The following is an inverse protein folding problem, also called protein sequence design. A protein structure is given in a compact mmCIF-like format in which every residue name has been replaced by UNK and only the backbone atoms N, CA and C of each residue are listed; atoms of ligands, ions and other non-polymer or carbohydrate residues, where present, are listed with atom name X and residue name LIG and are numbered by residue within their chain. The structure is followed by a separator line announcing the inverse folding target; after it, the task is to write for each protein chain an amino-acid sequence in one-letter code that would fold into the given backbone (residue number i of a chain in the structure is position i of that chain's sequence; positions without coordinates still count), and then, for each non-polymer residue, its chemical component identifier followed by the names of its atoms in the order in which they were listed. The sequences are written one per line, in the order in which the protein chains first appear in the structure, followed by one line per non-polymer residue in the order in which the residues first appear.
data_IF_687273642489
#
_entry.id   IF_687273642489
#
_cell.length_a   1.000
_cell.length_b   1.000
_cell.length_c   1.000
_cell.angle_alpha   90.00
_cell.angle_beta   90.00
_cell.angle_gamma   90.00
#
_symmetry.space_group_name_H-M   'P 1'
#
loop_
_entity.id
_entity.type
_entity.pdbx_description
1 polymer ?
#
# COMPACT_ATOMS: atom_id res chain seq x y z
N UNK A 1 -35.35 5.40 -22.23
CA UNK A 1 -35.03 6.25 -20.54
C UNK A 1 -33.83 6.97 -20.70
N UNK A 2 -33.76 7.86 -20.59
CA UNK A 2 -31.95 8.74 -20.59
C UNK A 2 -31.57 8.75 -19.13
N UNK A 3 -30.19 7.52 -19.06
CA UNK A 3 -29.81 7.39 -17.88
C UNK A 3 -28.90 8.74 -17.63
N UNK A 4 -29.95 9.02 -16.50
CA UNK A 4 -29.42 10.21 -15.81
C UNK A 4 -28.24 10.02 -15.36
N UNK A 5 -26.54 10.15 -15.80
CA UNK A 5 -25.42 10.29 -15.36
C UNK A 5 -25.56 10.99 -14.44
N UNK A 6 -26.02 10.63 -12.56
CA UNK A 6 -25.50 11.23 -11.57
C UNK A 6 -24.21 11.88 -11.28
N UNK A 7 -24.29 12.70 -10.90
CA UNK A 7 -22.72 13.60 -11.35
C UNK A 7 -22.78 13.63 -9.62
N UNK A 8 -21.34 13.51 -9.78
CA UNK A 8 -20.48 13.64 -8.25
C UNK A 8 -20.41 15.47 -7.84
N UNK A 9 -21.49 15.94 -7.21
CA UNK A 9 -21.56 17.09 -7.34
C UNK A 9 -20.03 17.33 -6.60
N UNK A 10 -19.65 18.71 -6.61
CA UNK A 10 -18.39 18.71 -5.89
C UNK A 10 -17.02 17.83 -5.97
N UNK A 11 -16.91 16.66 -6.29
CA UNK A 11 -15.92 16.16 -6.72
C UNK A 11 -15.94 15.07 -5.09
N UNK A 12 -17.02 15.10 -4.34
CA UNK A 12 -16.85 14.81 -3.20
C UNK A 12 -16.86 13.53 -2.43
N UNK A 13 -17.12 12.74 -3.74
CA UNK A 13 -16.27 10.71 -3.67
C UNK A 13 -15.09 10.67 -3.96
N UNK A 14 -14.65 11.34 -4.64
CA UNK A 14 -13.15 11.21 -5.33
C UNK A 14 -12.31 11.50 -3.97
N UNK A 15 -12.85 12.95 -3.37
CA UNK A 15 -11.70 13.15 -2.05
C UNK A 15 -11.53 12.38 -0.86
N UNK A 16 -13.18 11.97 -0.90
CA UNK A 16 -13.20 10.77 0.74
C UNK A 16 -12.13 9.64 0.47
N UNK A 17 -12.43 8.55 -1.38
CA UNK A 17 -11.83 8.06 -1.79
C UNK A 17 -10.16 7.96 -1.90
N UNK A 18 -9.43 9.62 -2.05
CA UNK A 18 -8.45 10.17 -1.49
C UNK A 18 -7.62 9.91 0.25
N UNK A 19 -8.70 10.36 0.77
CA UNK A 19 -8.52 10.77 2.08
C UNK A 19 -8.37 9.33 2.38
N UNK A 20 -9.44 8.19 2.00
CA UNK A 20 -8.81 6.84 2.54
C UNK A 20 -7.91 5.75 1.82
N UNK A 21 -7.81 6.05 0.53
CA UNK A 21 -5.72 5.89 0.23
C UNK A 21 -4.81 6.55 1.22
N UNK A 22 -5.06 7.50 1.49
CA UNK A 22 -4.36 8.74 2.51
C UNK A 22 -4.14 7.46 3.58
N UNK A 23 -5.21 7.45 4.36
CA UNK A 23 -5.13 6.54 5.72
C UNK A 23 -5.22 5.63 5.51
N UNK A 24 -4.98 4.37 4.67
CA UNK A 24 -4.38 2.96 4.46
C UNK A 24 -2.59 2.87 4.59
N UNK A 25 -1.60 3.83 3.84
CA UNK A 25 -0.27 3.51 4.09
C UNK A 25 -0.16 4.84 4.63
N UNK A 26 -0.23 5.90 4.86
CA UNK A 26 0.17 7.21 6.34
C UNK A 26 0.72 5.87 7.64
N UNK A 27 -0.47 5.87 8.46
CA UNK A 27 0.15 4.94 9.54
C UNK A 27 1.29 4.34 9.23
N UNK A 28 1.42 3.43 8.23
CA UNK A 28 2.60 2.20 7.88
C UNK A 28 3.86 2.82 7.70
N UNK A 29 3.62 4.08 6.86
CA UNK A 29 4.99 4.96 6.30
C UNK A 29 5.61 4.99 7.87
N UNK A 30 4.80 6.18 8.41
CA UNK A 30 5.45 6.70 9.75
C UNK A 30 6.05 5.57 10.84
N UNK A 31 5.44 4.26 10.79
CA UNK A 31 6.17 3.41 11.59
C UNK A 31 7.12 3.01 10.88
N UNK A 32 7.19 2.94 9.76
CA UNK A 32 8.46 2.41 9.16
C UNK A 32 9.73 3.66 9.32
N UNK A 33 9.20 4.83 8.61
CA UNK A 33 10.11 5.95 8.78
C UNK A 33 10.40 6.38 10.70
N UNK A 34 9.83 5.75 11.53
CA UNK A 34 10.38 5.49 12.91
C UNK A 34 11.10 4.27 13.58
N UNK A 35 12.17 3.64 12.34
CA UNK A 35 12.58 2.59 12.70
C UNK A 35 13.72 2.56 13.31
N UNK A 36 14.40 3.71 12.99
CA UNK A 36 15.55 3.98 14.15
C UNK A 36 15.22 4.57 15.55
N UNK A 37 14.03 4.91 15.85
CA UNK A 37 13.45 4.78 17.17
C UNK A 37 13.32 3.91 18.39
N UNK A 38 12.76 2.70 17.05
CA UNK A 38 12.36 1.01 17.71
C UNK A 38 14.11 0.62 17.87
N UNK A 39 15.11 0.82 16.72
CA UNK A 39 15.92 0.44 17.01
C UNK A 39 17.00 0.78 18.07
N UNK A 40 17.01 2.32 18.17
CA UNK A 40 17.65 2.80 19.42
C UNK A 40 17.34 2.53 20.60
N UNK A 41 15.62 2.12 20.43
CA UNK A 41 14.97 1.44 22.23
C UNK A 41 15.60 0.34 22.42
N UNK A 42 16.05 -0.52 21.67
CA UNK A 42 16.30 -1.99 21.84
C UNK A 42 18.37 -2.29 21.77
N UNK A 43 18.51 -1.15 21.58
CA UNK A 43 19.99 -0.85 22.57
C UNK A 43 20.18 -1.42 23.79
N UNK A 44 20.75 -2.23 24.27
CA UNK A 44 21.08 -2.78 25.53
C UNK A 44 21.79 -1.67 26.32
N UNK A 45 21.42 -1.30 27.35
CA UNK A 45 22.40 -0.47 28.50
C UNK A 45 23.90 -1.30 29.34
N UNK A 46 23.55 -2.56 29.13
CA UNK A 46 24.43 -3.66 29.81
C UNK A 46 25.21 -4.31 29.27
N UNK A 47 26.00 -4.07 28.42
CA UNK A 47 27.22 -4.24 26.74
C UNK A 47 27.87 -2.84 27.36
N UNK A 48 27.43 -2.01 27.69
CA UNK A 48 28.34 -0.84 27.86
C UNK A 48 29.20 -1.02 29.24
N UNK A 49 28.96 -1.48 30.01
CA UNK A 49 30.09 -1.86 30.82
C UNK A 49 30.76 -3.04 30.98
N UNK A 50 30.15 -3.92 29.97
CA UNK A 50 30.57 -4.89 30.16
C UNK A 50 32.61 -5.13 29.44
N UNK A 51 32.38 -3.68 28.84
CA UNK A 51 33.48 -3.25 27.48
C UNK A 51 34.81 -2.75 28.78
N UNK A 52 34.34 -2.25 29.73
CA UNK A 52 35.18 -0.98 30.32
C UNK A 52 36.45 -1.79 31.21
N UNK A 53 36.66 -3.29 31.30
CA UNK A 53 37.26 -4.30 32.30
C UNK A 53 38.48 -4.81 31.24
N UNK A 54 38.40 -5.17 29.82
CA UNK A 54 39.73 -5.61 29.12
C UNK A 54 39.38 -5.66 27.72
N UNK A 55 39.66 -4.86 26.69
CA UNK A 55 40.25 -5.02 25.83
C UNK A 55 41.22 -3.81 25.05
N UNK A 56 41.95 -3.86 24.84
CA UNK A 56 42.72 -3.16 23.48
C UNK A 56 42.29 -3.25 22.41
N UNK A 57 42.11 -2.39 21.46
CA UNK A 57 42.18 -2.57 19.88
C UNK A 57 40.74 -2.88 19.17
N UNK A 58 39.91 -2.60 18.70
CA UNK A 58 39.50 -2.34 17.73
C UNK A 58 38.04 -2.44 18.02
N UNK A 59 37.55 -1.15 17.42
CA UNK A 59 36.19 -0.86 17.80
C UNK A 59 35.19 -1.76 16.70
N UNK A 60 34.72 -2.59 17.63
CA UNK A 60 33.84 -3.49 17.38
C UNK A 60 31.97 -3.21 17.89
N UNK A 61 31.51 -2.19 17.26
CA UNK A 61 30.25 -1.67 17.41
C UNK A 61 29.43 -3.27 17.51
N UNK A 62 28.80 -3.98 18.43
CA UNK A 62 28.31 -4.83 18.72
C UNK A 62 27.08 -4.17 18.77
N UNK A 63 25.97 -4.09 17.86
CA UNK A 63 24.45 -4.02 17.88
C UNK A 63 23.99 -5.12 18.48
N UNK A 64 22.91 -4.82 19.55
CA UNK A 64 22.15 -5.77 20.37
C UNK A 64 21.88 -7.24 19.38
N UNK A 65 21.71 -7.67 19.62
CA UNK A 65 20.81 -9.39 18.78
C UNK A 65 19.47 -8.88 18.64
N UNK A 66 19.14 -8.13 18.91
CA UNK A 66 17.22 -7.79 18.82
C UNK A 66 17.64 -6.53 17.79
N UNK A 67 18.32 -5.57 18.47
CA UNK A 67 18.40 -4.63 16.67
C UNK A 67 18.91 -4.96 14.92
N UNK A 68 20.09 -6.01 15.33
CA UNK A 68 20.71 -6.56 14.19
C UNK A 68 19.02 -7.12 13.22
N UNK A 69 18.41 -8.04 14.36
CA UNK A 69 17.45 -8.51 13.88
C UNK A 69 15.85 -7.94 13.58
N UNK A 70 15.88 -6.59 14.21
CA UNK A 70 14.80 -5.80 14.11
C UNK A 70 13.71 -5.85 12.59
N UNK A 71 15.16 -5.04 12.01
CA UNK A 71 14.41 -4.93 10.60
C UNK A 71 14.27 -6.40 9.72
N UNK A 72 14.67 -7.30 9.66
CA UNK A 72 14.14 -9.05 9.12
C UNK A 72 13.02 -9.27 9.38
N UNK A 73 13.30 -9.01 11.13
CA UNK A 73 11.83 -9.72 11.70
C UNK A 73 10.41 -8.84 11.76
N UNK A 74 10.73 -7.32 11.23
CA UNK A 74 9.92 -6.50 11.07
C UNK A 74 9.36 -6.99 9.77
N UNK A 75 9.78 -7.13 8.78
CA UNK A 75 9.90 -7.43 7.42
C UNK A 75 8.56 -9.02 7.21
N UNK A 76 9.42 -9.79 8.06
CA UNK A 76 8.88 -11.10 8.11
C UNK A 76 7.53 -10.89 8.68
N UNK A 77 7.57 -10.12 9.74
CA UNK A 77 6.19 -9.56 10.58
C UNK A 77 5.04 -8.99 9.96
N UNK A 78 5.52 -8.24 8.95
CA UNK A 78 4.69 -7.30 7.93
C UNK A 78 3.89 -7.74 6.41
N UNK A 79 4.65 -8.90 6.08
CA UNK A 79 4.83 -9.47 4.70
C UNK A 79 4.21 -10.83 4.57
N UNK A 80 3.91 -11.64 6.04
CA UNK A 80 3.29 -12.95 6.09
C UNK A 80 2.37 -12.61 6.21
N UNK A 81 1.19 -11.95 7.43
CA UNK A 81 -0.07 -11.41 7.81
C UNK A 81 -0.52 -10.46 6.65
N UNK A 82 0.17 -9.36 6.22
CA UNK A 82 -0.61 -8.88 5.01
C UNK A 82 -1.24 -9.77 3.50
N UNK A 83 -0.08 -10.90 3.45
CA UNK A 83 -0.41 -11.67 2.30
C UNK A 83 -0.95 -12.82 2.63
N UNK A 84 -1.14 -12.94 4.10
CA UNK A 84 -2.42 -13.97 4.65
C UNK A 84 -4.11 -13.49 4.59
N UNK A 85 -4.29 -12.33 4.56
CA UNK A 85 -5.08 -11.73 4.94
C UNK A 85 -5.76 -10.95 3.80
N UNK A 86 -4.87 -10.38 2.95
CA UNK A 86 -5.28 -10.27 1.31
C UNK A 86 -5.71 -11.39 0.71
N UNK A 87 -5.76 -12.45 0.88
CA UNK A 87 -5.85 -13.69 0.11
C UNK A 87 -7.26 -14.30 1.26
N UNK A 88 -6.87 -14.39 2.45
CA UNK A 88 -8.56 -14.47 3.43
C UNK A 88 -9.47 -13.37 2.68
N UNK A 89 -9.33 -11.82 2.65
CA UNK A 89 -10.04 -10.92 1.93
C UNK A 89 -10.92 -11.65 0.79
N UNK A 90 -10.06 -11.98 0.29
CA UNK A 90 -11.29 -12.73 -1.29
C UNK A 90 -12.28 -13.92 -1.32
N UNK A 91 -11.91 -14.38 0.08
CA UNK A 91 -12.88 -15.09 0.52
C UNK A 91 -13.98 -14.58 1.56
N UNK A 92 -13.30 -13.85 2.40
CA UNK A 92 -14.01 -12.76 3.49
C UNK A 92 -15.52 -11.60 3.12
N UNK A 93 -14.70 -11.29 1.94
CA UNK A 93 -15.59 -10.30 1.23
C UNK A 93 -17.37 -10.63 1.18
N UNK A 94 -17.41 -12.13 0.79
CA UNK A 94 -18.80 -12.21 0.61
C UNK A 94 -19.43 -12.71 1.86
N UNK A 95 -18.83 -12.70 2.86
CA UNK A 95 -19.48 -13.10 4.52
C UNK A 95 -19.62 -12.10 5.16
N UNK A 96 -18.72 -11.32 5.05
CA UNK A 96 -18.76 -10.15 5.84
C UNK A 96 -18.79 -8.38 5.31
N UNK A 97 -20.18 -7.84 5.69
CA UNK A 97 -20.84 -6.28 5.08
C UNK A 97 -19.11 -5.60 5.15
N UNK A 98 -18.88 -5.25 3.73
CA UNK A 98 -18.39 -3.81 3.63
C UNK A 98 -17.59 -2.88 4.43
N UNK A 99 -18.83 -2.29 5.47
CA UNK A 99 -18.83 -1.18 6.23
C UNK A 99 -18.22 -1.99 7.76
N UNK A 100 -18.40 -3.49 7.90
CA UNK A 100 -17.82 -3.40 9.27
C UNK A 100 -16.23 -4.05 8.77
N UNK A 101 -15.81 -4.84 7.44
CA UNK A 101 -14.53 -4.86 7.03
C UNK A 101 -13.84 -3.53 7.57
N UNK A 102 -14.05 -2.21 6.96
CA UNK A 102 -13.33 -1.18 6.11
C UNK A 102 -13.74 -0.22 8.09
N UNK A 103 -14.91 -0.14 8.63
CA UNK A 103 -14.56 0.30 9.82
C UNK A 103 -13.61 -0.25 11.00
N UNK A 104 -14.48 -1.17 11.21
CA UNK A 104 -13.08 -2.44 12.12
C UNK A 104 -11.71 -2.52 11.66
N UNK A 105 -11.05 -2.30 10.32
CA UNK A 105 -10.07 -2.25 10.23
C UNK A 105 -9.45 -0.93 10.41
N UNK A 106 -10.12 0.45 10.09
CA UNK A 106 -9.52 1.43 10.68
C UNK A 106 -9.45 1.69 12.19
N UNK A 107 -10.70 1.05 12.74
CA UNK A 107 -10.82 1.14 13.90
C UNK A 107 -9.67 0.12 15.24
N UNK A 108 -9.39 -0.72 14.21
CA UNK A 108 -7.94 -1.86 15.34
C UNK A 108 -6.85 -1.07 14.98
N UNK A 109 -6.52 -0.57 13.65
CA UNK A 109 -5.85 0.36 13.14
C UNK A 109 -5.07 1.41 14.59
N UNK A 110 -6.32 1.94 14.63
CA UNK A 110 -6.35 3.73 15.39
C UNK A 110 -5.64 3.03 16.93
N UNK A 111 -6.94 1.94 17.54
CA UNK A 111 -6.30 1.24 18.67
C UNK A 111 -4.30 0.89 18.75
N UNK A 112 -4.10 0.47 17.89
CA UNK A 112 -2.64 -0.10 17.87
C UNK A 112 -1.98 0.81 17.71
N UNK A 113 -2.15 2.23 16.61
CA UNK A 113 -1.40 3.19 16.76
C UNK A 113 -1.36 4.18 17.89
N UNK A 114 -2.53 4.68 18.64
CA UNK A 114 -2.81 4.79 20.21
C UNK A 114 -2.08 4.22 20.79
N UNK A 115 -1.92 3.12 21.03
CA UNK A 115 -1.01 2.35 22.02
C UNK A 115 0.27 2.25 21.66
N UNK A 116 1.16 2.53 20.21
CA UNK A 116 2.39 2.48 20.05
C UNK A 116 2.86 4.28 20.61
N UNK A 117 1.61 5.52 20.39
CA UNK A 117 2.40 6.70 21.01
C UNK A 117 2.51 6.72 22.12
N UNK A 118 1.57 5.72 22.86
CA UNK A 118 1.77 5.73 24.62
C UNK A 118 3.06 4.69 24.64
N UNK A 119 3.05 3.50 24.16
CA UNK A 119 4.40 2.83 24.16
C UNK A 119 5.74 4.20 23.78
N UNK A 120 5.80 5.09 23.24
CA UNK A 120 6.97 6.37 23.25
C UNK A 120 7.54 6.83 24.44
N UNK A 121 6.08 6.98 25.01
CA UNK A 121 6.59 7.42 27.03
C UNK A 121 6.71 6.84 27.93
N UNK A 122 6.53 5.14 27.26
CA UNK A 122 6.48 4.17 28.89
C UNK A 122 8.47 3.45 28.74
N UNK A 123 9.07 3.24 29.80
CA UNK A 123 9.97 3.04 29.72
C UNK A 123 9.80 0.98 30.01
N UNK A 124 10.69 0.20 29.65
CA UNK A 124 10.46 -0.92 29.44
C UNK A 124 11.74 -1.78 28.45
N UNK A 125 11.76 -2.65 29.16
CA UNK A 125 12.99 -3.29 29.00
C UNK A 125 12.69 -3.98 27.40
N UNK A 126 14.10 -4.06 26.64
CA UNK A 126 14.48 -4.47 25.13
C UNK A 126 13.69 -5.30 24.61
N UNK A 127 13.50 -6.90 25.45
CA UNK A 127 13.08 -7.91 25.25
C UNK A 127 11.12 -8.04 25.33
N UNK A 128 10.54 -7.77 26.08
CA UNK A 128 9.19 -7.32 25.90
C UNK A 128 8.87 -6.11 25.26
N UNK A 129 9.42 -4.91 24.62
CA UNK A 129 9.69 -4.01 23.46
C UNK A 129 9.30 -4.05 22.15
N UNK A 130 10.42 -5.55 21.91
CA UNK A 130 10.28 -6.08 20.87
C UNK A 130 9.57 -6.70 20.94
N UNK A 131 8.88 -7.79 21.23
CA UNK A 131 7.83 -8.38 21.17
C UNK A 131 6.21 -8.05 21.01
N UNK A 132 5.82 -6.99 21.68
CA UNK A 132 4.85 -6.20 21.38
C UNK A 132 5.01 -5.77 20.63
N UNK A 133 6.16 -4.69 20.19
CA UNK A 133 5.67 -4.53 18.91
C UNK A 133 5.86 -5.17 17.90
N UNK A 134 6.26 -5.88 17.37
CA UNK A 134 6.30 -7.50 16.59
C UNK A 134 4.35 -8.10 16.27
N UNK A 135 3.77 -7.87 17.50
CA UNK A 135 2.55 -8.66 17.90
C UNK A 135 2.05 -7.04 16.93
N UNK A 136 2.28 -6.00 17.33
CA UNK A 136 1.44 -4.71 16.74
C UNK A 136 1.55 -4.94 14.98
N UNK A 137 3.09 -4.91 14.64
CA UNK A 137 3.21 -5.49 13.13
C UNK A 137 2.35 -6.28 12.74
N UNK A 138 2.03 -6.98 13.10
CA UNK A 138 1.54 -8.28 12.80
C UNK A 138 -0.53 -7.88 12.65
N UNK A 139 -0.55 -7.13 13.54
CA UNK A 139 -2.50 -6.86 13.50
C UNK A 139 -2.33 -5.41 12.49
N UNK A 140 -1.71 -4.68 12.38
CA UNK A 140 -1.48 -3.49 11.94
C UNK A 140 -1.54 -4.08 10.06
N UNK A 141 -0.70 -4.95 9.78
CA UNK A 141 -0.82 -5.58 8.30
C UNK A 141 -1.81 -6.50 8.36
N UNK A 142 -2.31 -7.69 9.67
CA UNK A 142 -3.69 -7.96 8.90
C UNK A 142 -4.67 -7.03 8.63
N UNK A 143 -5.27 -6.08 9.38
CA UNK A 143 -6.06 -4.90 9.31
C UNK A 143 -6.07 -4.16 8.24
N UNK A 144 -5.04 -3.87 7.91
CA UNK A 144 -4.41 -3.69 6.49
C UNK A 144 -4.39 -3.72 5.71
N UNK A 145 -4.27 -4.96 5.01
CA UNK A 145 -4.26 -6.32 4.00
C UNK A 145 -6.48 -5.80 3.89
N UNK A 146 -7.01 -6.52 4.92
CA UNK A 146 -8.61 -6.43 5.23
C UNK A 146 -8.94 -5.03 4.34
N UNK A 147 -8.71 -3.83 4.92
CA UNK A 147 -8.86 -2.51 4.61
C UNK A 147 -8.37 -2.07 3.18
N UNK A 148 -7.14 -2.42 2.75
CA UNK A 148 -6.74 -2.32 1.58
C UNK A 148 -7.61 -3.26 0.43
N UNK A 149 -7.58 -4.24 0.52
CA UNK A 149 -8.42 -4.76 0.01
C UNK A 149 -10.23 -4.56 -0.51
N UNK A 150 -10.71 -4.66 1.08
CA UNK A 150 -11.72 -3.76 0.80
C UNK A 150 -12.38 -2.34 -0.07
N UNK A 151 -11.17 -1.52 0.06
CA UNK A 151 -11.34 -0.30 -0.46
C UNK A 151 -11.02 -0.67 -2.29
N UNK A 152 -10.20 -1.41 -2.35
CA UNK A 152 -10.17 -1.48 -3.92
C UNK A 152 -11.25 -2.48 -4.89
N UNK A 153 -12.20 -3.32 -3.42
CA UNK A 153 -13.26 -3.95 -4.14
C UNK A 153 -14.74 -2.76 -4.27
N UNK A 154 -14.25 -1.87 -3.30
CA UNK A 154 -15.04 -0.73 -3.21
C UNK A 154 -14.98 0.15 -4.77
N UNK A 155 -13.87 0.36 -5.09
CA UNK A 155 -13.12 0.99 -6.25
C UNK A 155 -13.96 0.85 -7.42
N UNK A 156 -13.88 -0.99 -7.48
CA UNK A 156 -14.13 -1.73 -8.43
C UNK A 156 -15.60 -1.53 -9.00
N UNK A 157 -16.32 -1.17 -8.15
CA UNK A 157 -17.83 -0.78 -8.64
C UNK A 157 -18.02 0.38 -9.05
N UNK A 158 -17.55 1.59 -9.08
CA UNK A 158 -17.40 2.71 -9.48
C UNK A 158 -16.59 2.78 -10.52
N UNK A 159 -16.93 4.11 -11.64
CA UNK A 159 -16.25 4.34 -12.79
C UNK A 159 -14.61 4.82 -11.92
N UNK A 160 -13.73 4.36 -13.28
CA UNK A 160 -12.54 4.35 -13.34
C UNK A 160 -11.69 5.12 -12.62
N UNK A 161 -12.30 6.18 -12.72
CA UNK A 161 -11.65 7.52 -12.05
C UNK A 161 -11.81 7.32 -10.61
N UNK A 162 -12.42 6.70 -9.75
CA UNK A 162 -12.41 6.37 -8.82
C UNK A 162 -11.38 5.89 -7.54
N UNK A 163 -10.45 4.55 -8.70
CA UNK A 163 -9.66 4.14 -8.17
C UNK A 163 -8.38 4.61 -8.21
N UNK A 164 -8.59 5.54 -9.05
CA UNK A 164 -7.08 6.99 -9.32
C UNK A 164 -7.04 7.40 -7.70
N UNK A 165 -8.12 8.25 -7.44
CA UNK A 165 -7.61 8.66 -5.39
C UNK A 165 -7.29 7.79 -4.48
N UNK A 166 -7.58 7.11 -4.68
CA UNK A 166 -6.97 5.97 -3.45
C UNK A 166 -5.44 5.53 -3.68
N UNK A 167 -4.88 5.40 -4.78
CA UNK A 167 -3.67 4.91 -5.36
C UNK A 167 -2.75 6.56 -5.14
N UNK A 168 -3.60 7.86 -5.39
CA UNK A 168 -2.89 9.21 -5.24
C UNK A 168 -2.77 9.54 -4.18
N UNK A 169 -3.45 8.94 -3.07
CA UNK A 169 -3.81 9.14 -1.35
C UNK A 169 -2.44 8.37 -0.75
N UNK A 170 -2.16 7.07 -1.95
CA UNK A 170 -1.08 6.41 -1.04
C UNK A 170 0.02 6.97 -1.67
N UNK A 171 0.35 7.30 -2.14
CA UNK A 171 1.71 8.39 -2.73
C UNK A 171 1.85 9.24 -2.01
N UNK A 172 0.55 10.33 -2.21
CA UNK A 172 0.95 11.21 -0.94
C UNK A 172 1.09 10.80 0.39
N UNK A 173 0.76 10.01 0.80
CA UNK A 173 0.95 8.95 2.36
C UNK A 173 2.82 9.11 2.15
N UNK A 174 3.40 8.88 1.07
CA UNK A 174 4.55 7.92 0.95
C UNK A 174 5.40 9.63 0.97
N UNK A 175 5.00 10.54 0.25
CA UNK A 175 5.51 11.69 0.27
C UNK A 175 5.71 12.71 1.26
N UNK A 176 4.49 12.62 2.08
CA UNK A 176 4.66 13.28 3.55
C UNK A 176 5.41 12.49 4.31
N UNK A 177 5.68 10.90 4.18
CA UNK A 177 6.42 10.57 5.48
C UNK A 177 7.60 10.86 5.08
N UNK A 178 8.10 11.20 4.05
CA UNK A 178 9.26 11.53 3.48
C UNK A 178 9.53 12.80 3.71
N UNK A 179 8.90 13.61 3.85
CA UNK A 179 8.52 15.15 4.18
C UNK A 179 9.03 15.28 5.86
N UNK A 180 7.90 14.60 6.78
CA UNK A 180 8.46 14.42 7.84
C UNK A 180 9.45 14.02 8.50
N UNK A 181 10.13 12.76 7.90
CA UNK A 181 11.45 12.75 8.29
C UNK A 181 12.24 13.71 8.17
N UNK A 182 12.53 14.36 7.08
CA UNK A 182 13.16 15.50 6.62
C UNK A 182 13.16 16.68 7.52
N UNK A 183 11.92 16.90 7.90
CA UNK A 183 11.57 17.78 8.89
C UNK A 183 12.16 17.46 10.40
N UNK A 184 12.16 15.99 10.59
CA UNK A 184 12.47 15.81 12.52
C UNK A 184 14.60 15.91 11.61
N UNK A 185 14.47 15.78 11.16
CA UNK A 185 15.93 15.43 11.45
C UNK A 185 16.68 17.00 11.09
N UNK A 186 16.27 17.94 10.43
CA UNK A 186 16.08 19.08 10.21
C UNK A 186 16.11 20.17 11.75
N UNK A 187 14.84 19.54 12.25
CA UNK A 187 14.41 20.60 13.29
C UNK A 187 15.56 19.88 14.59
N UNK A 188 16.43 18.44 14.21
CA UNK A 188 17.14 18.02 15.57
C UNK A 188 16.20 17.80 16.87
N UNK A 189 15.27 17.24 16.35
CA UNK A 189 13.91 16.84 17.56
C UNK A 189 14.79 15.37 17.97
N UNK A 190 14.47 15.45 19.33
CA UNK A 190 14.70 13.71 19.97
C UNK A 190 13.95 12.79 19.41
N UNK A 191 15.03 11.34 19.10
CA UNK A 191 13.82 10.96 18.34
C UNK A 191 13.07 9.89 18.73
N UNK A 192 12.71 10.22 19.87
CA UNK A 192 11.30 9.96 20.59
C UNK A 192 10.32 10.91 20.75
N UNK A 193 10.78 12.36 20.40
CA UNK A 193 9.27 12.88 20.13
C UNK A 193 9.11 13.26 18.56
N UNK A 194 10.40 13.13 17.80
CA UNK A 194 9.90 12.54 16.42
C UNK A 194 9.03 11.42 15.85
N UNK A 195 9.45 10.25 16.77
CA UNK A 195 8.16 9.05 16.47
C UNK A 195 6.96 9.55 17.54
N UNK A 196 6.81 10.20 18.61
CA UNK A 196 5.65 10.28 19.45
C UNK A 196 4.72 11.45 18.42
N UNK A 197 5.13 11.90 17.42
CA UNK A 197 5.05 12.90 16.47
C UNK A 197 4.10 12.21 15.15
N UNK A 198 4.77 11.67 15.16
CA UNK A 198 4.45 10.52 13.85
C UNK A 198 3.52 9.44 13.72
N UNK A 199 2.87 9.00 15.24
CA UNK A 199 1.92 7.80 15.35
C UNK A 199 0.99 8.69 15.93
N UNK A 200 0.73 10.52 16.64
CA UNK A 200 -0.38 10.86 17.13
C UNK A 200 -0.57 11.60 15.48
N UNK A 201 -0.03 11.92 14.18
CA UNK A 201 -0.19 12.41 12.97
C UNK A 201 -0.83 11.18 12.52
N UNK A 202 -0.64 10.12 12.43
CA UNK A 202 -1.07 8.84 11.83
C UNK A 202 -2.46 8.58 12.38
N UNK A 203 -2.38 8.74 13.74
CA UNK A 203 -4.07 8.60 14.54
C UNK A 203 -5.07 9.97 13.92
N UNK A 204 -4.63 10.87 13.55
CA UNK A 204 -5.85 12.14 13.39
C UNK A 204 -5.60 11.84 11.97
N UNK A 205 -4.95 11.41 11.02
CA UNK A 205 -5.65 10.90 9.84
C UNK A 205 -5.91 9.23 9.31
N UNK A 206 -6.41 8.50 10.55
CA UNK A 206 -7.23 7.13 10.33
C UNK A 206 -8.43 7.97 10.84
N UNK A 207 -8.77 8.79 12.10
CA UNK A 207 -9.73 9.12 12.77
C UNK A 207 -10.51 10.19 11.16
N UNK A 208 -9.82 11.31 10.85
CA UNK A 208 -10.20 11.67 9.64
C UNK A 208 -10.89 10.46 8.28
N UNK A 209 -10.15 9.62 8.22
CA UNK A 209 -10.57 8.80 7.53
C UNK A 209 -11.35 7.34 7.77
N UNK A 210 -11.80 7.65 9.10
CA UNK A 210 -13.28 6.87 9.77
C UNK A 210 -14.37 8.44 9.21
N UNK A 211 -14.17 9.56 9.36
CA UNK A 211 -14.74 10.63 9.44
C UNK A 211 -15.42 10.45 7.79
N UNK A 212 -14.50 10.40 6.90
CA UNK A 212 -14.43 10.36 5.59
C UNK A 212 -15.62 9.47 5.32
N UNK A 213 -15.03 7.97 5.56
CA UNK A 213 -16.13 6.70 5.32
C UNK A 213 -17.23 6.99 6.05
N UNK A 214 -17.47 7.61 6.84
CA UNK A 214 -19.27 7.27 7.22
C UNK A 214 -19.96 8.89 6.48
N UNK A 215 -19.18 9.72 6.12
CA UNK A 215 -20.14 10.53 4.94
C UNK A 215 -19.93 10.44 3.59
N UNK A 216 -19.03 8.98 3.46
CA UNK A 216 -19.48 8.32 2.00
C UNK A 216 -20.90 7.76 1.64
N UNK A 217 -21.62 6.88 2.72
CA UNK A 217 -22.65 6.55 3.07
C UNK A 217 -23.57 7.31 3.20
N UNK A 218 -23.77 8.92 3.50
CA UNK A 218 -24.87 9.72 3.21
C UNK A 218 -24.58 10.54 1.85
N UNK A 219 -23.80 10.21 0.95
CA UNK A 219 -23.87 10.55 -0.46
C UNK A 219 -24.65 9.77 -1.66
N UNK A 220 -25.76 10.50 -2.00
CA UNK A 220 -26.78 9.82 -2.88
C UNK A 220 -25.88 9.42 -4.03
N UNK A 221 -24.71 9.61 -4.80
CA UNK A 221 -23.88 9.16 -5.54
C UNK A 221 -23.01 7.50 -5.34
N UNK A 222 -23.09 7.59 -3.99
CA UNK A 222 -22.14 6.33 -3.64
C UNK A 222 -23.07 5.19 -3.18
N UNK A 223 -24.27 5.76 -2.88
CA UNK A 223 -26.01 4.56 -2.47
C UNK A 223 -26.29 4.32 -3.98
N UNK A 224 -26.16 5.30 -5.27
CA UNK A 224 -26.69 4.99 -6.62
C UNK A 224 -25.92 3.90 -6.97
N UNK A 225 -24.52 3.64 -6.98
CA UNK A 225 -23.55 2.56 -7.41
C UNK A 225 -23.67 1.78 -6.84
N UNK A 226 -23.54 1.59 -5.34
CA UNK A 226 -24.07 0.75 -4.77
C UNK A 226 -25.54 -0.36 -4.60
N UNK A 227 -26.13 0.32 -5.00
CA UNK A 227 -27.45 -0.46 -5.20
C UNK A 227 -27.78 -0.58 -6.45
N UNK A 228 -27.47 0.09 -7.47
CA UNK A 228 -27.50 -0.41 -8.88
C UNK A 228 -26.47 -1.93 -8.78
N UNK A 229 -25.45 -2.32 -8.54
CA UNK A 229 -24.39 -3.62 -8.06
C UNK A 229 -25.42 -4.67 -7.01
N UNK A 230 -26.04 -4.57 -6.28
CA UNK A 230 -26.72 -5.21 -5.73
C UNK A 230 -27.69 -5.51 -6.02
N UNK A 231 -28.57 -4.80 -7.00
CA UNK A 231 -30.15 -5.37 -7.68
C UNK A 231 -29.25 -6.34 -8.94
N UNK A 232 -28.27 -5.93 -9.94
CA UNK A 232 -27.57 -6.38 -10.31
C UNK A 232 -27.16 -8.43 -10.20
N UNK A 233 -26.54 -8.08 -8.83
CA UNK A 233 -25.81 -9.06 -8.54
C UNK A 233 -27.35 -10.62 -8.42
N UNK A 234 -28.49 -10.04 -7.82
CA UNK A 234 -30.09 -10.35 -7.66
C UNK A 234 -30.79 -10.97 -9.22
N UNK A 235 -30.48 -10.18 -9.58
CA UNK A 235 -31.30 -10.29 -11.41
C UNK A 235 -29.83 -11.40 -11.96
N UNK A 236 -28.62 -11.41 -11.98
CA UNK A 236 -27.89 -12.56 -12.21
C UNK A 236 -27.87 -13.59 -11.48
N UNK A 237 -28.07 -13.90 -10.55
CA UNK A 237 -28.43 -14.96 -9.68
C UNK A 237 -29.57 -15.40 -10.31
N UNK A 238 -30.89 -14.95 -10.05
CA UNK A 238 -32.17 -15.21 -11.25
C UNK A 238 -31.97 -15.98 -12.33
N UNK A 239 -31.00 -14.54 -13.29
CA UNK A 239 -30.59 -15.04 -14.95
C UNK A 239 -29.70 -16.90 -14.96
N UNK A 240 -28.94 -16.85 -13.52
CA UNK A 240 -28.32 -18.06 -13.98
C UNK A 240 -29.45 -19.19 -13.73
N UNK A 241 -29.96 -19.13 -12.65
CA UNK A 241 -31.09 -19.68 -12.10
C UNK A 241 -32.21 -20.49 -12.97
N UNK A 242 -32.36 -19.36 -13.82
CA UNK A 242 -33.03 -19.51 -14.99
C UNK A 242 -32.48 -20.37 -16.82
N UNK A 243 -31.23 -20.00 -16.47
CA UNK A 243 -30.40 -20.37 -17.85
C UNK A 243 -29.57 -21.65 -17.70
N UNK A 244 -30.23 -22.48 -16.06
CA UNK A 244 -29.44 -23.73 -16.07
C UNK A 244 -30.99 -24.43 -16.59
N UNK A 245 -32.14 -23.42 -17.07
CA UNK A 245 -32.89 -24.43 -17.89
C UNK A 245 -33.13 -23.97 -19.23
N UNK A 246 -32.17 -23.43 -19.79
CA UNK A 246 -32.56 -22.80 -20.87
C UNK A 246 -30.61 -22.92 -22.28
N UNK A 247 -30.38 -23.70 -22.38
CA UNK A 247 -29.80 -23.73 -22.88
C UNK A 247 -29.87 -24.43 -24.04
N UNK A 248 -30.35 -23.97 -25.40
CA UNK A 248 -30.16 -24.05 -26.84
C UNK A 248 -30.04 -22.94 -27.35
N UNK A 249 -28.80 -22.53 -27.85
CA UNK A 249 -28.89 -22.13 -29.81
C UNK A 249 -28.52 -20.22 -29.83
N UNK A 250 -27.25 -19.85 -30.32
CA UNK A 250 -26.94 -19.33 -31.13
C UNK A 250 -27.61 -17.68 -31.24
N UNK A 251 -26.25 -16.75 -31.80
CA UNK A 251 -25.10 -16.30 -32.19
C UNK A 251 -24.85 -15.15 -31.64
N UNK A 252 -23.37 -14.07 -31.56
CA UNK A 252 -22.80 -13.31 -31.77
C UNK A 252 -23.05 -12.22 -32.94
N UNK A 253 -23.33 -11.08 -32.55
CA UNK A 253 -23.15 -10.24 -33.54
C UNK A 253 -22.21 -9.02 -33.32
N UNK A 254 -21.58 -8.19 -33.85
CA UNK A 254 -20.89 -7.21 -33.78
C UNK A 254 -21.38 -6.21 -33.91
N UNK A 255 -20.11 -4.58 -33.01
CA UNK A 255 -20.97 -3.88 -33.43
C UNK A 255 -19.49 -2.65 -33.59
N UNK A 256 -19.01 -1.71 -34.20
CA UNK A 256 -18.11 -0.97 -34.52
C UNK A 256 -18.20 0.24 -33.70
N UNK A 257 -16.74 0.47 -33.19
CA UNK A 257 -16.28 2.30 -32.58
C UNK A 257 -15.87 2.99 -33.73
N UNK A 258 -16.58 3.72 -34.23
CA UNK A 258 -16.24 5.21 -35.24
C UNK A 258 -15.49 5.93 -34.43
N UNK A 259 -14.25 6.99 -35.27
CA UNK A 259 -13.18 7.24 -35.01
C UNK A 259 -13.45 8.66 -34.68
N UNK A 260 -12.68 9.60 -34.45
CA UNK A 260 -12.24 10.85 -34.68
C UNK A 260 -12.52 11.92 -33.69
N UNK A 261 -11.20 12.33 -33.23
CA UNK A 261 -10.35 13.69 -33.49
C UNK A 261 -9.53 14.08 -32.87
N UNK A 262 -8.44 14.23 -33.78
CA UNK A 262 -7.23 14.15 -33.28
C UNK A 262 -6.47 15.82 -32.86
N UNK A 263 -6.22 15.92 -31.59
CA UNK A 263 -5.19 17.14 -31.24
C UNK A 263 -3.40 17.18 -30.62
N UNK A 264 -2.97 17.81 -31.12
CA UNK A 264 -1.09 17.80 -30.56
C UNK A 264 -0.78 17.25 -29.36
N UNK A 265 -1.14 16.62 -28.72
CA UNK A 265 -0.91 16.01 -27.09
C UNK A 265 -0.10 14.66 -27.10
N UNK A 266 0.03 13.82 -28.41
CA UNK A 266 0.44 12.87 -28.37
C UNK A 266 1.55 11.86 -27.70
N UNK A 267 2.24 12.96 -27.08
CA UNK A 267 3.46 12.08 -26.79
C UNK A 267 3.09 11.69 -24.80
N UNK A 268 1.76 11.97 -24.35
CA UNK A 268 1.61 11.07 -23.30
C UNK A 268 -0.04 10.69 -23.59
N UNK A 269 -0.37 9.68 -24.73
CA UNK A 269 -1.29 9.26 -24.73
C UNK A 269 -1.27 8.36 -23.59
N UNK A 270 -2.00 8.54 -22.83
CA UNK A 270 -2.35 7.48 -21.79
C UNK A 270 -2.52 6.18 -21.96
N UNK A 271 -2.15 4.96 -22.14
CA UNK A 271 -2.40 3.58 -22.42
C UNK A 271 -4.12 3.27 -22.57
N UNK A 272 -4.23 3.26 -23.13
CA UNK A 272 -5.76 1.95 -23.55
C UNK A 272 -5.66 0.61 -22.24
N UNK A 273 -6.71 0.68 -21.55
CA UNK A 273 -6.63 -1.31 -20.88
C UNK A 273 -6.22 -1.81 -21.60
N UNK A 274 -6.38 -2.29 -23.03
CA UNK A 274 -5.82 -3.38 -23.70
C UNK A 274 -4.88 -3.00 -24.48
N UNK A 275 -4.14 -2.17 -23.87
CA UNK A 275 -3.00 -1.85 -24.65
C UNK A 275 -1.51 -2.78 -24.32
N UNK A 276 -1.11 -3.61 -25.28
CA UNK A 276 0.52 -4.19 -24.47
C UNK A 276 1.66 -3.58 -24.29
N UNK A 277 1.28 -2.27 -24.30
CA UNK A 277 2.16 -1.33 -23.64
C UNK A 277 2.49 -1.20 -22.37
N UNK A 278 1.34 -1.86 -21.51
CA UNK A 278 1.50 -1.34 -20.17
C UNK A 278 2.33 -2.89 -19.10
N UNK A 279 1.83 -4.04 -19.95
CA UNK A 279 3.17 -5.30 -19.49
C UNK A 279 3.77 -5.48 -20.11
N UNK A 280 4.70 -4.23 -21.29
CA UNK A 280 5.75 -4.55 -21.97
C UNK A 280 6.88 -3.26 -21.18
N UNK A 281 6.54 -1.42 -20.81
CA UNK A 281 6.61 -1.39 -19.29
C UNK A 281 6.74 -1.86 -18.12
N UNK A 282 6.13 -2.83 -17.97
CA UNK A 282 6.16 -3.46 -16.41
C UNK A 282 7.46 -4.43 -16.39
N UNK A 283 7.56 -5.12 -17.59
CA UNK A 283 9.61 -5.99 -17.39
C UNK A 283 10.18 -5.19 -18.04
N UNK A 284 10.19 -4.11 -19.04
CA UNK A 284 11.12 -3.19 -19.18
C UNK A 284 11.45 -2.73 -17.86
N UNK A 285 11.12 -2.70 -16.61
CA UNK A 285 11.33 -1.96 -14.96
C UNK A 285 12.40 -3.31 -14.42
N UNK A 286 12.74 -3.99 -14.97
CA UNK A 286 13.84 -5.23 -14.62
C UNK A 286 14.92 -4.55 -14.81
N UNK A 287 14.71 -3.82 -15.80
CA UNK A 287 16.46 -3.02 -16.07
C UNK A 287 16.89 -2.04 -14.85
N UNK A 288 16.13 -1.93 -13.94
CA UNK A 288 16.60 -0.61 -12.83
C UNK A 288 16.85 -1.50 -11.87
N UNK A 289 17.12 -2.88 -11.57
CA UNK A 289 18.06 -3.99 -11.27
C UNK A 289 19.21 -3.76 -11.27
N UNK A 290 19.94 -4.30 -12.85
CA UNK A 290 21.45 -4.15 -12.46
C UNK A 290 21.93 -2.29 -12.49
N UNK A 291 20.73 -1.46 -12.88
CA UNK A 291 21.34 0.14 -12.73
C UNK A 291 21.34 0.54 -11.28
N UNK A 292 20.65 0.02 -10.37
CA UNK A 292 20.68 -0.10 -9.06
C UNK A 292 22.16 -0.62 -7.90
N UNK A 293 22.29 -2.03 -8.46
CA UNK A 293 23.47 -2.25 -7.98
C UNK A 293 24.87 -1.93 -8.45
N UNK A 294 24.92 -1.41 -9.52
CA UNK A 294 25.89 -0.86 -10.04
C UNK A 294 26.34 0.48 -9.72
N UNK A 295 24.82 1.10 -8.78
CA UNK A 295 25.65 2.52 -8.54
C UNK A 295 26.67 2.38 -7.08
N UNK A 296 27.15 3.79 -6.53
CA UNK A 296 28.22 4.27 -5.59
C UNK A 296 27.71 3.00 -4.36
N UNK A 297 27.09 2.04 -3.98
CA UNK A 297 26.66 1.52 -2.16
C UNK A 297 28.54 0.93 -1.60
N UNK A 298 28.46 1.30 -1.02
CA UNK A 298 29.84 1.14 0.07
C UNK A 298 28.75 0.12 1.57
N UNK A 299 29.78 -0.83 2.32
CA UNK A 299 30.88 -1.24 1.22
C UNK A 299 30.18 -2.43 0.64
N UNK A 300 30.93 -2.76 0.01
CA UNK A 300 30.90 -3.79 -0.96
C UNK A 300 31.86 -4.89 -1.63
N UNK A 301 31.23 -6.08 -1.72
CA UNK A 301 32.18 -7.72 -1.88
C UNK A 301 32.50 -8.07 -3.54
N UNK A 302 31.38 -7.79 -4.27
CA UNK A 302 31.64 -8.44 -5.54
C UNK A 302 31.52 -8.03 -6.65
N UNK A 303 30.95 -6.84 -6.61
CA UNK A 303 30.45 -5.81 -8.01
C UNK A 303 31.52 -3.95 -8.25
N UNK A 304 31.76 -4.24 -9.43
CA UNK A 304 32.16 -3.14 -9.62
C UNK A 304 31.25 -2.03 -9.49
N UNK A 305 31.58 -0.22 -9.10
CA UNK A 305 31.16 0.68 -9.14
C UNK A 305 31.16 1.17 -10.55
N UNK A 306 30.18 1.30 -11.19
CA UNK A 306 29.77 1.68 -12.91
C UNK A 306 29.85 3.68 -12.45
N UNK A 307 28.65 3.57 -12.23
CA UNK A 307 27.79 4.89 -11.73
C UNK A 307 28.79 5.60 -10.27
N UNK A 308 29.37 6.45 -10.32
CA UNK A 308 30.31 6.70 -9.46
C UNK A 308 29.43 8.00 -8.39
N UNK A 309 29.15 8.60 -9.02
CA UNK A 309 28.20 10.05 -8.99
C UNK A 309 26.67 10.03 -8.60
N UNK A 310 26.55 10.76 -7.16
CA UNK A 310 25.13 10.17 -6.72
C UNK A 310 23.88 10.55 -7.75
N UNK A 311 24.12 11.72 -8.41
CA UNK A 311 23.43 12.60 -9.44
C UNK A 311 22.73 11.09 -10.49
N UNK A 312 23.07 9.99 -10.56
CA UNK A 312 22.89 8.64 -11.34
C UNK A 312 21.56 8.01 -10.66
N UNK A 313 22.05 7.76 -9.53
CA UNK A 313 21.29 6.89 -8.45
C UNK A 313 19.66 7.78 -8.19
N UNK A 314 20.11 9.49 -7.96
CA UNK A 314 18.91 10.00 -8.00
C UNK A 314 17.79 10.51 -9.60
N UNK A 315 18.68 10.47 -10.32
CA UNK A 315 18.30 10.12 -11.60
C UNK A 315 17.62 8.79 -12.13
N UNK A 316 17.89 7.48 -11.70
CA UNK A 316 17.50 6.11 -11.87
C UNK A 316 16.28 5.87 -10.91
N UNK A 317 16.46 6.92 -9.25
CA UNK A 317 15.39 7.11 -8.53
C UNK A 317 13.92 7.27 -9.02
N UNK A 318 14.13 8.45 -9.40
CA UNK A 318 12.46 9.43 -9.98
C UNK A 318 12.47 8.19 -10.87
N UNK A 319 12.96 8.05 -11.94
CA UNK A 319 12.14 7.28 -13.24
C UNK A 319 11.70 6.07 -12.76
N UNK A 320 12.60 5.15 -11.62
CA UNK A 320 11.74 3.97 -10.84
C UNK A 320 10.71 4.23 -10.07
N UNK A 321 10.91 5.20 -9.21
CA UNK A 321 9.47 6.18 -8.69
C UNK A 321 7.95 6.57 -9.24
N UNK A 322 8.37 7.39 -10.34
CA UNK A 322 7.44 7.72 -11.16
C UNK A 322 6.87 6.57 -12.57
N UNK A 323 7.37 5.72 -12.53
CA UNK A 323 7.37 4.45 -13.09
C UNK A 323 6.52 3.65 -12.24
N UNK A 324 7.00 3.49 -11.34
CA UNK A 324 6.43 2.76 -10.22
C UNK A 324 4.64 3.27 -10.30
N UNK A 325 4.90 4.31 -9.64
CA UNK A 325 3.41 4.70 -9.29
C UNK A 325 2.26 4.79 -10.31
N UNK A 326 3.07 5.28 -11.62
CA UNK A 326 1.76 5.23 -12.86
C UNK A 326 1.42 4.15 -13.21
N UNK A 327 2.43 3.02 -13.49
CA UNK A 327 1.95 1.77 -13.64
C UNK A 327 1.01 0.92 -12.76
N UNK A 328 1.71 1.23 -11.53
CA UNK A 328 1.06 0.51 -10.67
C UNK A 328 -0.44 0.80 -10.56
N UNK A 329 -0.85 2.29 -10.44
CA UNK A 329 -2.14 3.15 -10.62
C UNK A 329 -3.19 2.54 -12.03
N UNK A 330 -1.86 2.20 -13.35
CA UNK A 330 -3.08 1.75 -14.13
C UNK A 330 -3.29 0.23 -13.86
N UNK A 331 -2.57 -0.39 -13.82
CA UNK A 331 -3.27 -2.06 -13.42
C UNK A 331 -4.15 -1.78 -12.28
N UNK A 332 -4.14 -1.12 -10.96
CA UNK A 332 -5.46 -1.18 -10.14
C UNK A 332 -6.51 -0.31 -10.86
N UNK A 333 -6.47 0.55 -11.75
CA UNK A 333 -7.79 0.75 -12.26
C UNK A 333 -8.14 -0.11 -13.25
N UNK A 334 -7.07 -0.15 -14.22
CA UNK A 334 -8.18 -1.42 -15.66
C UNK A 334 -8.19 -2.77 -15.01
N UNK A 335 -7.53 -3.14 -13.99
CA UNK A 335 -8.01 -4.68 -13.52
C UNK A 335 -9.45 -5.18 -13.33
N UNK A 336 -10.10 -4.53 -12.64
CA UNK A 336 -11.67 -4.83 -12.08
C UNK A 336 -12.82 -4.33 -13.37
N UNK A 337 -11.87 -3.46 -14.61
CA UNK A 337 -12.83 -3.26 -15.83
C UNK A 337 -12.45 -4.45 -16.66
N UNK A 338 -11.90 -5.67 -16.39
CA UNK A 338 -11.44 -6.90 -17.70
C UNK A 338 -12.86 -7.49 -17.62
N UNK A 339 -13.38 -7.55 -16.42
CA UNK A 339 -14.53 -8.41 -15.65
C UNK A 339 -15.81 -7.66 -15.74
N UNK A 340 -16.75 -8.37 -15.66
CA UNK A 340 -17.78 -8.24 -15.69
C UNK A 340 -18.07 -7.43 -14.34
N UNK A 341 -19.54 -6.57 -14.64
CA UNK A 341 -19.45 -5.66 -13.04
C UNK A 341 -19.89 -6.15 -11.81
N UNK A 342 -20.39 -7.93 -11.69
CA UNK A 342 -20.40 -8.48 -10.72
C UNK A 342 -19.27 -9.09 -9.90
N UNK A 343 -18.28 -9.41 -10.73
CA UNK A 343 -17.11 -9.63 -10.43
C UNK A 343 -16.13 -8.85 -10.09
N UNK A 344 -16.24 -7.59 -10.03
CA UNK A 344 -15.28 -6.36 -10.34
C UNK A 344 -14.99 -5.98 -8.75
N UNK A 345 -15.79 -6.33 -8.36
CA UNK A 345 -15.21 -6.48 -6.56
C UNK A 345 -14.18 -7.08 -6.26
N UNK A 346 -14.33 -8.69 -6.35
CA UNK A 346 -13.58 -9.93 -6.65
C UNK A 346 -11.93 -9.78 -7.29
N UNK A 347 -12.20 -8.95 -8.47
CA UNK A 347 -10.87 -8.59 -9.46
C UNK A 347 -10.16 -7.61 -8.40
N UNK A 348 -11.20 -6.50 -8.00
CA UNK A 348 -10.00 -5.50 -7.31
C UNK A 348 -9.42 -6.34 -5.99
N UNK A 349 -9.84 -7.04 -5.15
CA UNK A 349 -9.75 -8.07 -4.10
C UNK A 349 -8.39 -9.07 -4.31
N UNK A 350 -8.51 -10.00 -5.19
CA UNK A 350 -7.66 -10.58 -6.32
C UNK A 350 -5.92 -9.64 -6.59
N UNK A 351 -6.77 -8.73 -7.25
CA UNK A 351 -5.84 -7.35 -7.61
C UNK A 351 -4.40 -6.89 -6.14
N UNK A 352 -5.30 -6.67 -5.46
CA UNK A 352 -4.79 -6.34 -4.00
C UNK A 352 -3.86 -7.76 -3.46
N UNK A 353 -4.39 -8.88 -3.26
CA UNK A 353 -3.15 -9.51 -3.38
C UNK A 353 -2.23 -9.77 -3.92
N UNK A 354 -2.69 -10.26 -5.44
CA UNK A 354 -1.11 -9.53 -6.20
C UNK A 354 -0.27 -8.50 -5.75
N UNK A 355 -0.47 -7.92 -5.46
CA UNK A 355 0.16 -6.49 -5.27
C UNK A 355 0.78 -6.92 -3.76
N UNK A 356 -0.05 -7.51 -3.08
CA UNK A 356 0.64 -8.15 -1.42
C UNK A 356 2.23 -9.36 -1.88
N UNK A 357 1.76 -9.96 -2.97
CA UNK A 357 2.46 -10.94 -3.17
C UNK A 357 3.85 -10.46 -3.80
N UNK A 358 3.57 -9.33 -4.73
CA UNK A 358 4.65 -8.47 -5.29
C UNK A 358 5.75 -7.95 -3.97
N UNK A 359 4.99 -7.67 -3.53
CA UNK A 359 5.96 -6.63 -1.97
C UNK A 359 6.81 -7.88 -1.34
N UNK A 360 5.39 -8.91 -0.95
CA UNK A 360 6.49 -10.23 -0.31
C UNK A 360 7.90 -10.67 -1.07
N UNK A 361 7.36 -10.96 -2.26
CA UNK A 361 8.48 -11.42 -3.78
C UNK A 361 9.65 -10.41 -3.58
N UNK A 362 9.45 -9.33 -3.49
CA UNK A 362 10.27 -8.31 -4.14
C UNK A 362 11.30 -8.34 -2.23
N UNK A 363 10.59 -8.22 -1.36
CA UNK A 363 11.01 -8.55 0.66
C UNK A 363 11.91 -9.94 0.09
N UNK A 364 11.80 -10.43 -0.53
CA UNK A 364 12.37 -12.07 -0.25
C UNK A 364 13.53 -12.00 -1.35
N UNK A 365 13.73 -11.17 -2.51
CA UNK A 365 14.69 -11.01 -3.93
C UNK A 365 15.76 -9.88 -3.04
N UNK A 366 15.07 -8.75 -1.95
CA UNK A 366 16.23 -7.65 -1.62
C UNK A 366 17.06 -8.64 -0.30
N UNK A 367 16.54 -9.72 0.09
CA UNK A 367 17.84 -9.99 0.77
C UNK A 367 19.13 -10.98 0.11
N UNK A 368 18.39 -11.60 -0.73
CA UNK A 368 19.54 -12.12 -1.94
C UNK A 368 20.34 -11.06 -2.27
N UNK A 369 19.57 -9.81 -2.96
CA UNK A 369 20.71 -9.05 -4.00
C UNK A 369 21.64 -8.16 -2.66
N UNK A 370 20.95 -7.94 -1.45
CA UNK A 370 22.30 -7.41 -0.19
C UNK A 370 23.26 -8.66 -0.07
N UNK A 371 23.39 -9.96 -0.33
CA UNK A 371 24.25 -10.95 -0.35
C UNK A 371 25.23 -10.57 -1.47
N UNK A 372 24.39 -10.24 -2.74
CA UNK A 372 25.24 -9.83 -4.07
C UNK A 372 26.58 -9.00 -4.07
N UNK A 373 25.93 -8.18 -3.51
CA UNK A 373 26.70 -6.42 -3.53
C UNK A 373 27.25 -6.59 -2.42
#
# INVERSE_FOLDING_TARGET
MEVHELKDINNGVWFIFFILGLGTLLPWNFFMTATMYFTSRLRDPSQMEAISVNVTSGEWHHRSLLEAKFNNVMTLCAMLPLLAFTCLNSILHQRIPQNFRVMGSLGVILVVFLLTAILVKIEMAPLPFFTLTMIKIIIINSFGAILQGSLFGMAGLLPTKYTTPIMSGQGLAGTFAAFSMICAIASGSEINDAAFGYFITACAVIILAIMSYVALHKLEFYQYYKSQSGNRVSETKLDLLKKENAAENKPAFNQAEEKQTVSMLNIFKKPGKDSKLVPILLVARVIFVPLFMLCNVQPRLNLPVFFKHDAWFIVFMIFFAFSNGYLASLCMCFGPKKVSPHEAETAGAIMAFFLSLGLALGASLSFLFRGLV
#
